data_IF_742892024431
#
_entry.id   IF_742892024431
#
_cell.length_a   1.000
_cell.length_b   1.000
_cell.length_c   1.000
_cell.angle_alpha   90.00
_cell.angle_beta   90.00
_cell.angle_gamma   90.00
#
_symmetry.space_group_name_H-M   'P 1'
#
loop_
_entity.id
_entity.type
_entity.pdbx_description
1 polymer ?
#
# COMPACT_ATOMS: atom_id res chain seq x y z
N UNK A 1 -35.58 5.86 8.53
CA UNK A 1 -33.92 5.51 7.70
C UNK A 1 -33.54 6.07 8.35
N UNK A 2 -32.47 5.23 8.79
CA UNK A 2 -31.06 5.41 9.79
C UNK A 2 -30.41 6.52 8.60
N UNK A 3 -30.34 7.26 8.69
CA UNK A 3 -28.72 7.60 7.44
C UNK A 3 -27.86 8.57 7.72
N UNK A 4 -27.23 6.67 8.05
CA UNK A 4 -25.60 6.99 8.80
C UNK A 4 -25.18 5.80 8.12
N UNK A 5 -23.42 5.82 7.34
CA UNK A 5 -23.27 4.88 6.82
C UNK A 5 -22.77 3.28 7.51
N UNK A 6 -23.56 2.77 6.86
CA UNK A 6 -23.41 1.17 7.95
C UNK A 6 -21.83 0.80 7.92
N UNK A 7 -20.99 1.14 7.46
CA UNK A 7 -19.75 0.84 7.78
C UNK A 7 -19.24 1.57 8.31
N UNK A 8 -19.50 2.72 9.14
CA UNK A 8 -18.93 3.35 10.22
C UNK A 8 -19.76 3.26 11.62
N UNK A 9 -20.70 2.36 11.65
CA UNK A 9 -20.98 1.94 12.53
C UNK A 9 -20.55 0.99 13.50
N UNK A 10 -19.97 1.35 14.81
CA UNK A 10 -19.26 1.02 15.44
C UNK A 10 -19.92 -1.03 16.05
N UNK A 11 -21.19 -0.80 15.89
CA UNK A 11 -22.18 -2.38 15.86
C UNK A 11 -21.75 -3.63 14.75
N UNK A 12 -21.15 -2.97 13.43
CA UNK A 12 -20.74 -3.82 12.74
C UNK A 12 -19.25 -3.81 12.76
N UNK A 13 -18.89 -3.71 13.27
CA UNK A 13 -17.36 -4.15 14.05
C UNK A 13 -16.81 -4.49 14.29
N UNK A 14 -15.88 -5.63 13.96
CA UNK A 14 -15.83 -6.68 14.97
C UNK A 14 -14.41 -6.23 16.41
N UNK A 15 -15.30 -6.33 17.40
CA UNK A 15 -13.70 -5.59 18.01
C UNK A 15 -12.57 -5.97 18.22
N UNK A 16 -12.17 -7.33 17.81
CA UNK A 16 -10.87 -7.59 17.81
C UNK A 16 -10.19 -7.58 16.85
N UNK A 17 -10.69 -7.11 15.42
CA UNK A 17 -10.27 -6.78 13.91
C UNK A 17 -9.00 -5.45 13.91
N UNK A 18 -8.02 -5.26 14.85
CA UNK A 18 -7.03 -4.56 14.82
C UNK A 18 -7.13 -4.90 13.03
N UNK A 19 -6.68 -3.94 12.29
CA UNK A 19 -6.88 -4.37 10.84
C UNK A 19 -5.12 -3.98 10.39
N UNK A 20 -4.51 -3.24 10.63
CA UNK A 20 -3.01 -3.24 10.79
C UNK A 20 -2.17 -2.81 12.15
N UNK A 21 -1.00 -3.17 12.48
CA UNK A 21 -0.02 -2.34 13.10
C UNK A 21 1.35 -1.52 12.09
N UNK A 22 1.39 -0.68 12.73
CA UNK A 22 2.38 -0.02 11.92
C UNK A 22 3.21 0.46 12.85
N UNK A 23 4.80 0.49 12.32
CA UNK A 23 5.94 0.75 13.22
C UNK A 23 6.38 2.05 13.42
N UNK A 24 6.50 2.14 14.33
CA UNK A 24 6.89 4.04 14.46
C UNK A 24 8.10 4.45 14.30
N UNK A 25 8.47 5.23 13.31
CA UNK A 25 9.59 5.78 12.53
C UNK A 25 10.53 6.19 13.79
N UNK A 26 10.16 6.93 14.52
CA UNK A 26 10.94 7.08 15.66
C UNK A 26 11.66 5.84 17.04
N UNK A 27 10.80 5.09 17.32
CA UNK A 27 11.30 4.44 18.66
C UNK A 27 10.94 3.14 17.82
N UNK A 28 10.15 2.30 16.65
CA UNK A 28 10.27 1.11 16.40
C UNK A 28 8.99 0.22 16.94
N UNK A 29 8.18 1.14 17.92
CA UNK A 29 6.83 0.71 18.76
C UNK A 29 6.28 -0.09 17.14
N UNK A 30 5.55 -0.96 17.37
CA UNK A 30 3.95 -1.71 16.52
C UNK A 30 3.02 -0.94 17.24
N UNK A 31 2.28 0.27 16.40
CA UNK A 31 1.21 0.86 16.68
C UNK A 31 0.18 0.26 16.13
N UNK A 32 -0.80 0.01 17.15
CA UNK A 32 -2.26 -0.83 16.33
C UNK A 32 -2.78 0.34 15.73
N UNK A 33 -3.95 0.26 14.78
CA UNK A 33 -4.66 1.04 13.93
C UNK A 33 -5.83 0.24 13.96
N UNK A 34 -6.95 1.13 14.60
CA UNK A 34 -8.36 0.65 13.93
C UNK A 34 -8.70 1.03 12.33
N UNK A 35 -10.17 0.26 11.65
CA UNK A 35 -10.45 0.88 10.71
C UNK A 35 -10.87 2.30 10.71
N UNK A 36 -11.06 2.95 11.66
CA UNK A 36 -11.54 4.37 11.44
C UNK A 36 -10.40 5.15 11.80
N UNK A 37 -9.16 4.67 12.28
CA UNK A 37 -7.97 5.64 12.83
C UNK A 37 -7.03 6.20 11.11
N UNK A 38 -7.48 7.16 10.83
CA UNK A 38 -6.21 7.60 9.85
C UNK A 38 -4.78 7.96 10.10
N UNK A 39 -4.58 8.25 11.64
CA UNK A 39 -3.52 8.54 12.32
C UNK A 39 -3.39 8.55 14.12
N UNK A 40 -2.53 7.95 14.71
CA UNK A 40 -2.66 7.63 15.83
C UNK A 40 -0.96 8.12 16.79
N UNK A 41 -1.24 8.66 17.89
CA UNK A 41 0.04 8.98 18.48
C UNK A 41 0.57 7.29 19.05
N UNK A 42 2.04 7.21 18.97
CA UNK A 42 2.62 6.11 19.71
C UNK A 42 2.32 6.26 20.97
N UNK A 43 2.49 5.16 21.64
CA UNK A 43 1.95 5.12 22.91
C UNK A 43 3.75 4.89 23.63
N UNK A 44 4.66 4.63 22.94
CA UNK A 44 5.69 4.68 23.62
C UNK A 44 6.53 5.96 23.47
N UNK A 45 6.26 6.40 22.26
CA UNK A 45 7.24 8.24 22.38
C UNK A 45 6.33 9.65 21.92
N UNK A 46 5.09 9.13 21.86
CA UNK A 46 4.38 10.15 21.55
C UNK A 46 4.19 10.68 19.90
N UNK A 47 5.25 10.19 19.37
CA UNK A 47 5.23 10.77 17.91
C UNK A 47 3.92 10.09 17.52
N UNK A 48 3.37 10.92 16.04
CA UNK A 48 2.16 10.82 15.29
C UNK A 48 2.57 9.75 14.14
N UNK A 49 1.74 8.84 14.38
CA UNK A 49 1.96 8.22 13.08
C UNK A 49 0.61 8.14 12.32
N UNK A 50 1.02 8.12 10.67
CA UNK A 50 0.06 8.25 10.43
C UNK A 50 -0.22 7.14 9.36
N UNK A 51 -1.59 6.69 9.09
CA UNK A 51 -1.44 5.59 7.52
C UNK A 51 -1.17 6.12 6.52
N UNK A 52 -0.68 5.26 5.69
CA UNK A 52 -0.25 5.51 4.26
C UNK A 52 -1.63 5.96 3.35
N UNK A 53 -1.50 6.16 2.26
CA UNK A 53 -2.90 6.26 1.72
C UNK A 53 -3.01 5.18 1.32
N UNK A 54 -2.61 3.54 0.85
CA UNK A 54 -2.80 2.64 0.89
C UNK A 54 -3.52 1.52 1.75
N UNK A 55 -3.06 1.59 3.28
CA UNK A 55 -3.06 1.72 4.34
C UNK A 55 -4.50 2.45 4.56
N UNK A 56 -5.00 3.06 4.15
CA UNK A 56 -5.97 3.78 4.59
C UNK A 56 -7.58 3.13 3.15
N UNK A 57 -6.79 2.78 2.17
CA UNK A 57 -7.57 2.19 1.22
C UNK A 57 -8.36 0.76 2.05
N UNK A 58 -7.22 -0.16 2.74
CA UNK A 58 -7.37 -1.50 3.68
C UNK A 58 -8.37 -1.43 4.73
N UNK A 59 -8.86 -0.11 5.07
CA UNK A 59 -9.85 0.03 5.94
C UNK A 59 -11.28 0.17 5.46
N UNK A 60 -11.47 -0.08 3.95
CA UNK A 60 -12.65 0.27 3.29
C UNK A 60 -13.15 -1.69 3.39
N UNK A 61 -13.31 -2.38 4.22
CA UNK A 61 -13.59 -3.49 4.21
C UNK A 61 -15.09 -3.43 4.22
N UNK A 62 -16.08 -2.44 4.64
CA UNK A 62 -17.00 -2.24 4.40
C UNK A 62 -17.59 -2.08 2.47
N UNK A 63 -16.39 -1.99 2.21
CA UNK A 63 -17.02 -2.04 0.65
C UNK A 63 -17.15 -3.55 0.10
N UNK A 64 -16.93 -4.81 0.55
CA UNK A 64 -16.73 -5.83 0.36
C UNK A 64 -18.43 -6.40 0.52
N UNK A 65 -19.09 -5.76 1.62
CA UNK A 65 -20.74 -6.56 1.86
C UNK A 65 -21.14 -5.39 1.83
N UNK A 66 -21.16 -3.83 1.39
CA UNK A 66 -22.34 -2.73 1.76
C UNK A 66 -22.93 -2.76 0.05
N UNK A 67 -24.44 -2.87 0.10
CA UNK A 67 -24.65 -2.99 -1.10
C UNK A 67 -24.92 -1.57 -1.46
N UNK A 68 -24.09 -0.38 -1.04
CA UNK A 68 -24.15 1.02 -1.55
C UNK A 68 -22.49 1.18 -1.78
N UNK A 69 -21.63 0.25 -2.02
CA UNK A 69 -20.26 0.50 -1.55
C UNK A 69 -19.78 1.19 -3.44
N UNK A 70 -20.68 0.66 -4.25
CA UNK A 70 -20.07 0.95 -5.60
C UNK A 70 -20.52 2.56 -5.77
N UNK A 71 -21.76 2.91 -5.45
CA UNK A 71 -22.27 4.39 -5.23
C UNK A 71 -21.18 5.11 -4.39
N UNK A 72 -21.13 5.20 -3.43
CA UNK A 72 -20.43 5.66 -2.20
C UNK A 72 -18.71 5.85 -3.26
N UNK A 73 -18.11 4.64 -3.40
CA UNK A 73 -16.85 4.95 -3.88
C UNK A 73 -16.28 5.28 -5.53
N UNK A 74 -17.38 5.14 -6.22
CA UNK A 74 -17.12 5.41 -7.62
C UNK A 74 -16.05 4.84 -8.39
N UNK A 75 -15.29 5.36 -8.93
CA UNK A 75 -14.21 5.19 -9.76
C UNK A 75 -13.33 4.52 -8.81
N UNK A 76 -13.13 4.85 -7.69
CA UNK A 76 -12.03 3.95 -6.67
C UNK A 76 -12.62 2.40 -6.08
N UNK A 77 -13.78 1.92 -6.37
CA UNK A 77 -14.97 0.77 -5.91
C UNK A 77 -13.92 -0.11 -6.44
N UNK A 78 -13.66 -0.47 -8.05
CA UNK A 78 -12.38 -1.56 -8.45
C UNK A 78 -11.33 -1.50 -8.38
N UNK A 79 -10.82 -0.33 -7.46
CA UNK A 79 -9.14 -0.35 -6.76
C UNK A 79 -9.62 -1.40 -5.18
N UNK A 80 -10.35 -0.86 -4.62
CA UNK A 80 -10.92 -1.34 -3.41
C UNK A 80 -11.00 -2.80 -3.13
N UNK A 81 -12.37 -2.94 -4.26
CA UNK A 81 -12.75 -4.33 -4.61
C UNK A 81 -10.92 -5.27 -4.41
N UNK A 82 -10.16 -4.81 -5.37
CA UNK A 82 -8.94 -5.93 -5.87
C UNK A 82 -8.55 -6.25 -4.25
N UNK A 83 -8.08 -4.77 -3.92
CA UNK A 83 -7.48 -4.55 -2.45
C UNK A 83 -8.19 -5.69 -1.33
N UNK A 84 -9.54 -6.07 -1.18
CA UNK A 84 -10.42 -7.00 0.16
C UNK A 84 -10.35 -8.12 -1.04
N UNK A 85 -10.32 -8.79 -2.52
CA UNK A 85 -10.15 -9.58 -2.56
C UNK A 85 -9.37 -10.73 -2.65
N UNK A 86 -8.21 -9.69 -2.03
CA UNK A 86 -7.08 -10.58 -1.25
C UNK A 86 -6.27 -11.11 -2.54
N UNK A 87 -6.24 -10.57 -3.12
CA UNK A 87 -5.77 -10.15 -4.80
C UNK A 87 -4.30 -9.48 -4.02
N UNK A 88 -2.66 -10.39 -4.44
CA UNK A 88 -1.65 -9.45 -3.92
C UNK A 88 -1.81 -8.53 -5.01
N UNK A 89 -2.01 -7.06 -4.08
CA UNK A 89 -2.23 -5.51 -4.99
C UNK A 89 -0.38 -5.64 -5.47
N UNK A 90 -0.06 -5.93 -6.49
CA UNK A 90 1.71 -5.19 -6.31
C UNK A 90 1.84 -3.90 -5.16
N UNK A 91 2.68 -4.05 -4.63
CA UNK A 91 2.59 -3.27 -3.31
C UNK A 91 4.04 -2.61 -3.63
N UNK A 92 4.60 -1.21 -3.15
CA UNK A 92 5.65 -0.92 -3.52
C UNK A 92 6.42 -2.08 -2.18
N UNK A 93 5.75 -2.22 -1.15
CA UNK A 93 6.70 -2.68 -0.02
C UNK A 93 6.64 -4.51 -0.55
N UNK A 94 5.58 -4.96 -0.86
CA UNK A 94 6.02 -6.32 -1.29
C UNK A 94 7.32 -6.93 -2.37
N UNK A 95 7.31 -5.63 -3.01
CA UNK A 95 8.55 -5.78 -3.86
C UNK A 95 9.52 -5.54 -3.00
N UNK A 96 9.65 -4.80 -2.29
CA UNK A 96 10.94 -4.60 -1.76
C UNK A 96 11.62 -5.25 -0.80
N UNK A 97 10.47 -6.42 -0.39
CA UNK A 97 10.67 -7.14 0.90
C UNK A 97 11.32 -8.56 -0.18
N UNK A 98 10.26 -8.45 -1.80
CA UNK A 98 11.34 -9.61 -2.22
C UNK A 98 12.65 -9.44 -2.94
N UNK A 99 13.11 -8.34 -2.45
CA UNK A 99 14.54 -8.23 -3.20
C UNK A 99 15.29 -8.30 -1.94
N UNK A 100 16.47 -9.16 -1.85
CA UNK A 100 17.39 -9.16 -0.77
C UNK A 100 18.00 -7.41 -0.06
N UNK A 101 18.58 -7.70 1.11
CA UNK A 101 18.82 -6.38 1.46
C UNK A 101 20.31 -6.40 1.16
N UNK A 102 20.87 -7.22 0.48
CA UNK A 102 21.90 -6.56 0.03
C UNK A 102 22.17 -5.64 -1.43
N UNK A 103 21.03 -5.36 -2.11
CA UNK A 103 20.78 -4.84 -3.10
C UNK A 103 20.17 -3.43 -2.63
N UNK A 104 20.84 -2.96 -1.68
CA UNK A 104 20.32 -1.08 -1.56
C UNK A 104 20.09 -0.47 -2.58
N UNK A 105 20.79 -0.30 -3.40
CA UNK A 105 20.82 0.08 -4.40
C UNK A 105 19.52 0.39 -5.63
N UNK A 106 19.06 -1.08 -5.88
CA UNK A 106 17.77 -1.50 -6.30
C UNK A 106 16.14 -1.08 -5.52
N UNK A 107 17.01 -1.12 -4.08
CA UNK A 107 15.13 -1.04 -3.41
C UNK A 107 15.43 0.39 -3.14
N UNK A 108 16.52 1.31 -3.34
CA UNK A 108 16.49 3.19 -3.38
C UNK A 108 15.83 3.26 -4.55
N UNK A 109 16.13 2.67 -5.86
CA UNK A 109 15.91 2.92 -7.13
C UNK A 109 13.99 2.90 -7.01
N UNK A 110 13.72 1.42 -6.48
CA UNK A 110 12.04 1.48 -6.89
C UNK A 110 11.90 2.93 -5.96
N UNK A 111 11.85 2.85 -5.10
CA UNK A 111 11.61 3.81 -3.64
C UNK A 111 11.45 5.30 -4.52
N UNK A 112 12.82 5.58 -5.00
CA UNK A 112 12.23 6.42 -5.74
C UNK A 112 11.33 6.67 -7.27
N UNK A 113 11.35 5.96 -7.76
CA UNK A 113 10.71 5.82 -9.07
C UNK A 113 9.41 5.63 -8.82
N UNK A 114 8.93 4.69 -7.80
CA UNK A 114 7.30 5.02 -7.22
C UNK A 114 7.06 6.48 -7.10
N UNK A 115 7.87 7.22 -5.98
CA UNK A 115 7.68 8.16 -5.25
C UNK A 115 7.05 9.29 -6.90
N UNK A 116 8.36 8.82 -7.67
CA UNK A 116 8.57 10.31 -8.99
C UNK A 116 7.65 9.39 -10.19
N UNK A 117 6.69 8.02 -10.04
CA UNK A 117 4.96 7.85 -10.60
C UNK A 117 4.31 8.90 -10.49
N UNK A 118 3.63 9.54 -11.39
CA UNK A 118 2.24 9.76 -11.84
C UNK A 118 0.89 9.17 -11.77
N UNK A 119 1.52 7.74 -12.19
CA UNK A 119 -0.08 7.33 -12.09
C UNK A 119 -0.03 5.86 -11.07
N UNK A 120 -1.18 6.66 -10.62
CA UNK A 120 -1.96 5.40 -9.37
C UNK A 120 -2.02 4.09 -10.16
N UNK A 121 -2.03 3.80 -11.32
CA UNK A 121 -2.36 2.27 -11.81
C UNK A 121 -1.15 1.57 -11.53
N UNK A 122 -0.09 2.09 -11.90
CA UNK A 122 1.28 1.76 -11.69
C UNK A 122 2.34 1.44 -10.61
N UNK A 123 2.83 0.03 -10.41
CA UNK A 123 4.32 0.28 -9.05
C UNK A 123 5.03 1.41 -9.59
N UNK A 124 5.59 1.63 -10.33
CA UNK A 124 6.65 2.59 -11.48
C UNK A 124 6.69 2.92 -12.61
N UNK A 125 6.66 4.02 -13.40
CA UNK A 125 6.91 4.37 -14.91
C UNK A 125 7.77 4.09 -15.27
N UNK A 126 8.20 2.98 -16.10
CA UNK A 126 8.73 1.89 -16.57
C UNK A 126 9.62 2.88 -17.66
N UNK A 127 9.02 3.77 -18.48
CA UNK A 127 9.41 4.52 -19.56
C UNK A 127 10.23 5.52 -18.88
N UNK A 128 10.18 5.97 -17.90
CA UNK A 128 10.90 7.67 -17.18
C UNK A 128 11.76 6.98 -16.58
N UNK A 129 11.76 5.81 -15.65
CA UNK A 129 12.25 5.09 -14.34
C UNK A 129 13.56 4.25 -15.11
N UNK A 130 12.48 3.31 -15.73
CA UNK A 130 13.75 1.86 -15.81
C UNK A 130 14.27 2.71 -17.49
N UNK A 131 13.77 2.55 -18.33
CA UNK A 131 14.49 2.37 -19.69
C UNK A 131 16.23 3.74 -19.43
N UNK A 132 15.96 4.90 -18.86
CA UNK A 132 17.42 5.78 -18.48
C UNK A 132 18.27 5.32 -18.05
N UNK A 133 18.06 4.07 -17.42
CA UNK A 133 18.95 3.46 -16.68
C UNK A 133 19.51 2.75 -17.64
N UNK A 134 19.51 2.05 -18.58
CA UNK A 134 20.09 1.22 -19.51
C UNK A 134 21.47 1.90 -20.28
N UNK A 135 21.36 3.45 -19.90
CA UNK A 135 22.29 3.93 -20.58
C UNK A 135 23.32 4.69 -19.53
N UNK A 136 22.61 5.57 -18.25
CA UNK A 136 23.60 5.87 -17.14
C UNK A 136 23.93 4.64 -16.42
N UNK A 137 23.22 3.41 -16.05
CA UNK A 137 24.02 2.71 -15.06
C UNK A 137 23.47 0.68 -15.55
N UNK A 138 24.24 0.52 -16.49
CA UNK A 138 23.75 -0.82 -17.38
C UNK A 138 23.43 -1.63 -15.90
N UNK A 139 24.87 -2.20 -15.26
CA UNK A 139 24.16 -2.53 -14.19
C UNK A 139 23.28 -2.81 -13.31
N UNK A 140 23.13 -1.71 -12.91
CA UNK A 140 21.58 -1.46 -11.81
C UNK A 140 20.38 -1.48 -12.87
N UNK A 141 20.26 -1.53 -14.38
CA UNK A 141 19.53 -1.41 -15.16
C UNK A 141 18.92 -3.12 -15.03
N UNK A 142 20.38 -4.01 -15.46
CA UNK A 142 19.83 -5.77 -15.35
C UNK A 142 19.38 -5.77 -13.90
N UNK A 143 19.73 -5.44 -12.89
CA UNK A 143 19.62 -5.89 -11.93
C UNK A 143 17.55 -5.59 -11.68
N UNK A 144 17.48 -3.92 -12.19
CA UNK A 144 15.92 -3.64 -11.52
C UNK A 144 15.16 -4.27 -12.70
N UNK A 145 15.53 -4.29 -14.07
CA UNK A 145 14.67 -5.09 -14.91
C UNK A 145 14.26 -6.81 -14.41
N UNK A 146 15.44 -7.29 -13.70
CA UNK A 146 15.26 -8.51 -13.31
C UNK A 146 14.36 -8.97 -12.05
N UNK A 147 14.77 -7.89 -10.88
CA UNK A 147 13.50 -8.41 -10.26
C UNK A 147 11.93 -7.67 -10.11
N UNK A 148 11.93 -6.68 -11.28
CA UNK A 148 10.61 -5.72 -11.74
C UNK A 148 9.75 -6.98 -12.24
N UNK A 149 10.64 -8.17 -13.23
CA UNK A 149 9.80 -8.87 -14.18
C UNK A 149 9.56 -10.47 -13.16
N UNK A 150 10.39 -10.69 -12.23
CA UNK A 150 10.21 -11.42 -11.28
C UNK A 150 9.12 -11.11 -10.50
N UNK A 151 8.97 -10.23 -9.98
CA UNK A 151 7.50 -9.61 -9.08
C UNK A 151 6.39 -9.68 -9.76
N UNK A 152 6.58 -9.33 -11.38
CA UNK A 152 5.22 -9.28 -11.86
C UNK A 152 4.58 -10.14 -12.64
N UNK A 153 5.40 -11.28 -12.60
CA UNK A 153 4.86 -12.49 -13.06
C UNK A 153 4.37 -13.76 -11.73
N UNK A 154 4.81 -13.21 -10.56
CA UNK A 154 4.28 -13.95 -9.81
C UNK A 154 2.81 -13.62 -9.41
N UNK A 155 2.37 -12.33 -10.65
CA UNK A 155 1.03 -12.12 -10.26
C UNK A 155 -0.18 -12.37 -10.80
N UNK A 156 0.41 -13.29 -12.18
CA UNK A 156 -0.78 -13.75 -12.88
C UNK A 156 -0.97 -14.96 -13.11
#
# INVERSE_FOLDING_TARGET
MDKKCPGQSSRRMIPDQVVSELECPECGYQVEFFPTDSSRACPECGTRVEKSRDQLRNDLACADWCPSAEECLGPDFSKVKKVLEGKQVETLQALLDSIPDTEKDVKDFFRKAHRDCEDEEFLIDTEKSVKPLKKANPELHEKVVKYYSEFTKESD
#
